data_IF_394163465257
#
_entry.id   IF_394163465257
#
_cell.length_a   1.000
_cell.length_b   1.000
_cell.length_c   1.000
_cell.angle_alpha   90.00
_cell.angle_beta   90.00
_cell.angle_gamma   90.00
#
_symmetry.space_group_name_H-M   'P 1'
#
loop_
_entity.id
_entity.type
_entity.pdbx_description
1 polymer ?
#
# COMPACT_ATOMS: atom_id res chain seq x y z
N UNK A 1 23.43 4.14 -17.26
CA UNK A 1 23.33 2.47 -17.97
C UNK A 1 22.04 3.02 -19.04
N UNK A 2 22.34 2.72 -20.42
CA UNK A 2 21.25 2.97 -21.31
C UNK A 2 20.74 1.14 -21.33
N UNK A 3 19.09 1.06 -21.05
CA UNK A 3 18.56 -0.16 -21.39
C UNK A 3 18.71 -0.91 -22.25
N UNK A 4 19.22 -2.12 -22.60
CA UNK A 4 19.09 -2.99 -23.44
C UNK A 4 17.79 -2.80 -24.54
N UNK A 5 17.88 -3.00 -25.78
CA UNK A 5 17.27 -2.95 -26.48
C UNK A 5 15.68 -3.99 -26.19
N UNK A 6 16.42 -5.19 -25.45
CA UNK A 6 15.32 -6.23 -25.21
C UNK A 6 14.37 -5.39 -23.50
N UNK A 7 14.89 -4.88 -23.31
CA UNK A 7 14.05 -4.36 -22.08
C UNK A 7 12.66 -3.43 -22.60
N UNK A 8 12.93 -3.01 -23.51
CA UNK A 8 11.47 -2.47 -23.89
C UNK A 8 10.41 -3.35 -24.84
N UNK A 9 10.49 -4.34 -25.41
CA UNK A 9 9.90 -5.42 -25.48
C UNK A 9 8.88 -6.23 -24.41
N UNK A 10 9.94 -5.92 -23.52
CA UNK A 10 9.60 -7.34 -22.26
C UNK A 10 8.51 -6.21 -20.91
N UNK A 11 9.05 -4.87 -21.15
CA UNK A 11 8.31 -3.93 -20.31
C UNK A 11 6.63 -3.76 -21.27
N UNK A 12 6.67 -3.45 -22.61
CA UNK A 12 5.43 -3.31 -23.34
C UNK A 12 4.61 -5.17 -22.71
N UNK A 13 5.20 -5.97 -23.13
CA UNK A 13 4.42 -7.09 -22.72
C UNK A 13 3.80 -7.70 -21.17
N UNK A 14 4.85 -6.78 -20.72
CA UNK A 14 4.45 -6.52 -18.76
C UNK A 14 2.89 -5.34 -18.65
N UNK A 15 3.01 -4.36 -19.31
CA UNK A 15 2.34 -3.74 -19.35
C UNK A 15 0.80 -4.01 -19.52
N UNK A 16 0.95 -4.70 -20.72
CA UNK A 16 -0.08 -5.51 -21.14
C UNK A 16 -1.29 -5.99 -20.11
N UNK A 17 -0.74 -6.69 -18.83
CA UNK A 17 -1.62 -7.58 -18.18
C UNK A 17 -1.06 -7.02 -16.57
N UNK A 18 -0.31 -6.24 -16.25
CA UNK A 18 0.26 -5.94 -15.03
C UNK A 18 0.02 -3.97 -14.80
N UNK A 19 -0.16 -3.78 -13.30
CA UNK A 19 -0.07 -2.18 -13.18
C UNK A 19 1.37 -1.71 -13.39
N UNK A 20 1.74 -0.65 -13.58
CA UNK A 20 2.90 0.00 -14.08
C UNK A 20 4.08 0.05 -12.71
N UNK A 21 2.96 -0.50 -11.31
CA UNK A 21 4.16 -0.66 -10.21
C UNK A 21 4.52 -1.64 -10.03
N UNK A 22 3.36 -3.03 -10.58
CA UNK A 22 3.73 -4.53 -10.02
C UNK A 22 5.02 -4.60 -11.74
N UNK A 23 4.64 -4.08 -12.70
CA UNK A 23 5.50 -3.89 -14.11
C UNK A 23 7.17 -3.49 -13.52
N UNK A 24 7.28 -2.11 -12.68
CA UNK A 24 8.96 -1.83 -12.00
C UNK A 24 9.43 -3.26 -11.22
N UNK A 25 8.40 -3.39 -10.10
CA UNK A 25 9.10 -4.33 -9.83
C UNK A 25 9.48 -5.51 -10.46
N UNK A 26 8.23 -5.51 -11.12
CA UNK A 26 8.86 -7.71 -11.59
C UNK A 26 9.68 -6.97 -13.17
N UNK A 27 10.06 -5.98 -13.40
CA UNK A 27 11.70 -6.02 -14.09
C UNK A 27 12.59 -5.39 -13.35
N UNK A 28 12.49 -5.13 -12.19
CA UNK A 28 13.90 -5.04 -11.12
C UNK A 28 14.47 -6.60 -10.85
N UNK A 29 13.33 -7.82 -10.30
CA UNK A 29 13.30 -8.81 -10.00
C UNK A 29 14.09 -9.90 -11.37
N UNK A 30 13.74 -9.35 -12.39
CA UNK A 30 14.12 -10.05 -13.39
C UNK A 30 15.23 -9.65 -13.69
N UNK A 31 15.79 -8.17 -13.88
CA UNK A 31 17.09 -7.84 -13.93
C UNK A 31 17.74 -8.43 -13.01
N UNK A 32 17.77 -8.84 -11.63
CA UNK A 32 18.32 -8.83 -10.74
C UNK A 32 18.94 -10.69 -11.31
N UNK A 33 17.73 -11.83 -11.92
CA UNK A 33 17.43 -12.91 -11.78
C UNK A 33 18.95 -12.97 -12.96
N UNK A 34 18.94 -11.59 -14.19
CA UNK A 34 19.25 -11.96 -15.85
C UNK A 34 21.18 -11.75 -14.74
N UNK A 35 21.30 -10.55 -13.97
CA UNK A 35 22.59 -10.62 -13.66
C UNK A 35 23.16 -11.99 -12.32
N UNK A 36 22.37 -13.20 -12.33
CA UNK A 36 22.89 -14.06 -11.85
C UNK A 36 22.98 -14.83 -12.48
N UNK A 37 22.07 -15.30 -13.84
CA UNK A 37 22.50 -16.13 -14.74
C UNK A 37 23.08 -15.16 -16.43
N UNK A 38 24.13 -15.67 -16.62
CA UNK A 38 24.34 -15.07 -18.02
C UNK A 38 23.44 -15.11 -19.36
N UNK A 39 22.93 -16.81 -19.13
CA UNK A 39 21.97 -16.84 -20.61
C UNK A 39 20.70 -18.07 -19.62
N UNK A 40 20.04 -17.00 -19.04
CA UNK A 40 18.09 -17.37 -18.59
C UNK A 40 17.92 -18.48 -19.69
N UNK A 41 17.77 -18.23 -20.39
CA UNK A 41 17.34 -18.94 -21.58
C UNK A 41 17.76 -20.51 -21.45
N UNK A 42 19.02 -20.69 -21.55
CA UNK A 42 19.23 -21.80 -21.41
C UNK A 42 19.79 -22.59 -20.43
N UNK A 43 18.49 -21.99 -19.47
CA UNK A 43 18.40 -22.68 -17.86
C UNK A 43 17.44 -24.24 -17.80
N UNK A 44 17.83 -25.04 -17.06
CA UNK A 44 16.68 -26.40 -16.48
C UNK A 44 16.00 -25.95 -15.93
N UNK A 45 15.29 -26.83 -15.56
CA UNK A 45 14.23 -26.17 -14.19
C UNK A 45 15.06 -26.31 -12.89
N UNK A 46 15.83 -27.63 -12.93
CA UNK A 46 16.84 -27.91 -11.72
C UNK A 46 17.52 -26.60 -11.42
N UNK A 47 18.35 -25.55 -11.82
CA UNK A 47 18.83 -24.43 -11.99
C UNK A 47 17.86 -23.23 -11.39
N UNK A 48 16.74 -23.36 -11.80
CA UNK A 48 15.83 -22.30 -11.40
C UNK A 48 15.28 -22.63 -9.79
N UNK A 49 15.24 -24.40 -9.54
CA UNK A 49 15.24 -24.32 -8.14
C UNK A 49 16.32 -24.45 -7.70
N UNK A 50 17.75 -24.96 -7.82
CA UNK A 50 18.36 -23.91 -7.46
C UNK A 50 18.82 -22.19 -6.62
N UNK A 51 18.07 -21.74 -7.82
CA UNK A 51 18.06 -20.66 -7.64
C UNK A 51 16.78 -20.08 -6.55
N UNK A 52 15.74 -20.86 -5.84
CA UNK A 52 14.82 -20.77 -5.45
C UNK A 52 15.12 -20.80 -3.97
N UNK A 53 16.06 -22.02 -3.98
CA UNK A 53 16.54 -22.27 -2.69
C UNK A 53 18.22 -21.16 -2.17
N UNK A 54 18.64 -20.55 -3.23
CA UNK A 54 19.53 -19.09 -2.97
C UNK A 54 18.90 -18.24 -2.09
N UNK A 55 17.38 -17.71 -2.98
CA UNK A 55 17.15 -16.84 -2.64
C UNK A 55 16.16 -16.91 -1.13
N UNK A 56 16.06 -18.60 -0.92
CA UNK A 56 15.47 -18.53 0.71
C UNK A 56 16.70 -18.15 1.79
N UNK A 57 17.88 -18.72 1.14
CA UNK A 57 18.29 -18.42 2.38
C UNK A 57 18.50 -16.09 2.69
N UNK A 58 18.11 -15.51 2.29
CA UNK A 58 18.54 -14.30 2.35
C UNK A 58 17.05 -13.35 2.27
N UNK A 59 15.97 -14.33 1.60
CA UNK A 59 14.80 -13.37 1.55
C UNK A 59 13.35 -13.78 2.13
N UNK A 60 12.44 -13.53 2.79
CA UNK A 60 11.39 -13.81 3.49
C UNK A 60 10.20 -14.49 2.33
N UNK A 61 9.59 -15.69 2.69
CA UNK A 61 8.67 -16.44 1.28
C UNK A 61 7.85 -15.77 0.46
N UNK A 62 7.59 -14.10 1.02
CA UNK A 62 6.59 -13.61 0.22
C UNK A 62 7.48 -12.81 -0.71
N UNK A 63 8.58 -12.32 -0.34
CA UNK A 63 9.48 -12.03 -1.74
C UNK A 63 10.14 -13.32 -2.53
N UNK A 64 10.43 -13.92 -2.02
CA UNK A 64 10.80 -15.79 -2.81
C UNK A 64 9.53 -15.62 -3.71
N UNK A 65 8.17 -15.63 -3.30
CA UNK A 65 7.18 -16.03 -4.15
C UNK A 65 7.08 -14.83 -4.74
N UNK A 66 7.22 -13.49 -5.07
CA UNK A 66 7.15 -12.65 -5.84
C UNK A 66 8.27 -12.68 -6.83
N UNK A 67 9.25 -12.81 -6.50
CA UNK A 67 10.42 -13.28 -7.22
C UNK A 67 10.49 -13.99 -8.44
N UNK A 68 9.45 -15.32 -7.88
CA UNK A 68 9.36 -16.58 -8.97
C UNK A 68 8.14 -16.21 -9.81
N UNK A 69 7.00 -15.13 -9.22
CA UNK A 69 5.41 -14.91 -10.06
C UNK A 69 7.19 -13.87 -11.84
N UNK A 70 7.42 -13.12 -11.32
CA UNK A 70 8.29 -12.07 -12.29
C UNK A 70 9.09 -13.06 -12.79
N UNK A 71 9.83 -14.21 -12.94
CA UNK A 71 10.76 -15.16 -13.51
C UNK A 71 9.59 -15.80 -14.34
N UNK A 72 8.55 -16.17 -13.72
CA UNK A 72 7.33 -16.78 -14.81
C UNK A 72 7.17 -16.02 -15.95
N UNK A 73 7.02 -14.51 -15.49
CA UNK A 73 6.07 -13.93 -16.55
C UNK A 73 7.56 -13.17 -17.39
N UNK A 74 8.97 -13.64 -16.67
CA UNK A 74 9.88 -13.22 -18.14
C UNK A 74 10.02 -14.41 -18.80
N UNK A 75 9.47 -15.79 -18.75
CA UNK A 75 9.98 -16.93 -19.28
C UNK A 75 8.43 -17.08 -20.05
N UNK A 76 7.11 -16.07 -19.91
CA UNK A 76 6.00 -16.44 -20.47
C UNK A 76 6.57 -15.26 -21.99
N UNK A 77 7.28 -14.43 -21.46
CA UNK A 77 7.61 -13.15 -22.78
C UNK A 77 8.76 -14.18 -23.36
N UNK A 78 9.41 -14.69 -23.33
CA UNK A 78 10.32 -15.86 -24.32
C UNK A 78 10.22 -17.04 -24.79
N UNK A 79 8.68 -17.32 -24.54
CA UNK A 79 7.85 -17.93 -25.06
C UNK A 79 7.12 -17.49 -26.04
N UNK A 80 6.47 -16.03 -25.64
CA UNK A 80 5.64 -15.38 -26.61
C UNK A 80 6.40 -14.88 -27.95
N UNK A 81 8.20 -14.32 -27.82
CA UNK A 81 8.83 -14.24 -28.72
C UNK A 81 9.71 -15.29 -29.44
N UNK A 82 9.31 -16.03 -28.83
CA UNK A 82 9.88 -17.88 -29.77
C UNK A 82 11.48 -17.73 -29.51
N UNK A 83 12.03 -17.33 -28.47
CA UNK A 83 13.34 -17.92 -28.12
C UNK A 83 13.55 -19.19 -27.07
N UNK A 84 12.21 -19.23 -26.51
CA UNK A 84 11.66 -20.73 -26.22
C UNK A 84 10.90 -20.97 -26.24
N UNK A 85 10.47 -22.52 -26.03
CA UNK A 85 9.34 -23.10 -27.18
C UNK A 85 8.44 -23.43 -25.75
N UNK A 86 8.43 -23.82 -24.16
CA UNK A 86 8.11 -23.37 -22.80
C UNK A 86 8.25 -23.02 -21.99
N UNK A 87 7.52 -21.97 -21.05
CA UNK A 87 7.81 -21.79 -20.03
C UNK A 87 8.22 -22.83 -18.68
N UNK A 88 9.38 -23.30 -19.07
CA UNK A 88 10.16 -24.07 -17.51
C UNK A 88 9.79 -24.04 -15.97
N UNK A 89 9.48 -22.47 -15.77
CA UNK A 89 9.07 -22.18 -14.47
C UNK A 89 7.50 -21.87 -14.24
N UNK A 90 6.72 -22.50 -15.16
CA UNK A 90 5.45 -22.55 -15.10
C UNK A 90 4.89 -23.34 -14.03
N UNK A 91 5.72 -24.22 -13.77
CA UNK A 91 4.88 -25.20 -12.80
C UNK A 91 5.81 -25.02 -11.33
N UNK A 92 6.58 -24.11 -10.86
CA UNK A 92 7.18 -23.65 -9.70
C UNK A 92 6.21 -22.72 -8.96
N UNK A 93 5.61 -23.71 -8.01
CA UNK A 93 5.16 -23.29 -6.47
C UNK A 93 5.17 -22.90 -5.06
N UNK A 94 4.99 -21.83 -4.49
CA UNK A 94 5.95 -22.02 -3.64
C UNK A 94 4.77 -21.59 -3.03
N UNK A 95 5.32 -22.85 -1.36
CA UNK A 95 4.05 -23.38 -0.76
C UNK A 95 4.02 -22.41 0.65
N UNK A 96 5.50 -22.02 0.67
CA UNK A 96 6.41 -21.68 2.19
C UNK A 96 5.54 -19.81 2.37
N UNK A 97 4.52 -19.74 3.01
CA UNK A 97 4.16 -18.37 3.21
C UNK A 97 3.08 -18.70 4.20
N UNK A 98 2.89 -18.61 5.64
CA UNK A 98 1.58 -18.60 5.88
C UNK A 98 1.83 -16.95 5.71
N UNK A 99 0.54 -16.18 5.48
CA UNK A 99 -0.01 -15.22 5.43
C UNK A 99 0.92 -14.59 7.23
N UNK A 100 1.23 -13.56 7.23
CA UNK A 100 1.67 -13.14 8.32
C UNK A 100 0.37 -12.57 9.16
N UNK A 101 0.24 -12.82 9.85
CA UNK A 101 -1.33 -12.79 10.72
C UNK A 101 -0.93 -11.00 11.09
N UNK A 102 -2.52 -10.13 10.96
CA UNK A 102 -2.30 -8.99 11.44
C UNK A 102 -1.66 -8.68 12.81
N UNK A 103 -0.68 -8.35 13.59
CA UNK A 103 0.06 -8.19 14.68
C UNK A 103 -0.87 -7.08 15.64
N UNK A 104 -1.89 -7.78 16.24
CA UNK A 104 -2.83 -6.45 16.90
C UNK A 104 -2.29 -5.60 18.05
N UNK A 105 -1.36 -6.18 18.80
CA UNK A 105 -0.39 -5.89 19.53
C UNK A 105 0.30 -4.37 19.52
N UNK A 106 1.05 -4.69 18.03
CA UNK A 106 1.45 -3.90 17.42
C UNK A 106 0.35 -2.49 16.60
N UNK A 107 -0.87 -2.77 16.81
CA UNK A 107 -1.96 -1.47 16.35
C UNK A 107 -1.67 -0.53 17.01
N UNK A 108 -2.39 0.57 16.79
CA UNK A 108 -2.34 2.22 17.30
C UNK A 108 -3.40 2.26 18.20
N UNK A 109 -3.71 2.48 19.00
CA UNK A 109 -5.07 3.36 20.07
C UNK A 109 -5.50 4.06 19.80
N UNK A 110 -6.87 4.38 19.81
CA UNK A 110 -7.72 5.28 19.58
C UNK A 110 -6.63 6.71 20.01
N UNK A 111 -6.14 6.99 21.01
CA UNK A 111 -5.00 7.98 21.74
C UNK A 111 -3.76 8.42 20.96
N UNK A 112 -3.09 7.31 20.26
CA UNK A 112 -2.10 7.20 18.97
C UNK A 112 -2.92 7.63 18.01
N UNK A 113 -3.92 7.21 17.69
CA UNK A 113 -4.43 7.64 16.51
C UNK A 113 -5.01 9.37 16.14
N UNK A 114 -5.86 9.74 17.55
CA UNK A 114 -5.54 11.33 17.80
C UNK A 114 -4.33 11.91 17.82
N UNK A 115 -3.27 11.70 18.58
CA UNK A 115 -1.80 12.44 18.33
C UNK A 115 -1.78 12.46 16.99
N UNK A 116 -1.97 11.49 15.96
CA UNK A 116 -1.44 11.51 14.33
C UNK A 116 -2.29 12.64 14.17
N UNK A 117 -3.22 13.60 14.70
CA UNK A 117 -4.27 14.43 13.98
C UNK A 117 -3.91 15.80 14.64
N UNK A 118 -3.30 15.86 15.72
CA UNK A 118 -2.56 16.99 16.17
C UNK A 118 -1.73 17.98 14.98
N UNK A 119 -1.88 19.29 14.98
CA UNK A 119 -1.07 20.27 14.77
C UNK A 119 0.50 20.22 15.30
N UNK A 120 0.86 20.49 13.83
CA UNK A 120 2.51 20.60 14.04
C UNK A 120 3.65 21.87 13.41
N UNK A 121 4.20 22.18 13.79
CA UNK A 121 5.51 22.94 12.86
C UNK A 121 5.73 21.46 11.76
N UNK A 122 5.46 22.33 10.30
CA UNK A 122 5.81 21.49 9.02
C UNK A 122 7.73 22.27 9.11
N UNK A 123 8.89 21.40 7.97
CA UNK A 123 9.76 22.06 7.78
C UNK A 123 9.29 22.79 6.83
N UNK A 124 8.49 22.84 5.82
CA UNK A 124 7.60 23.75 4.86
C UNK A 124 6.26 24.27 5.37
N UNK A 125 6.61 25.44 5.56
CA UNK A 125 4.64 25.75 5.71
C UNK A 125 4.05 25.67 4.46
N UNK A 126 4.09 26.20 3.68
CA UNK A 126 3.21 26.15 2.23
C UNK A 126 2.95 24.51 2.48
N UNK A 127 3.12 23.58 3.25
CA UNK A 127 2.75 21.93 2.78
C UNK A 127 1.61 21.61 4.18
N UNK A 128 1.90 22.60 5.34
CA UNK A 128 1.33 22.20 6.70
C UNK A 128 -0.38 21.59 6.69
N UNK A 129 -1.27 22.89 5.84
CA UNK A 129 -2.25 22.08 5.94
C UNK A 129 -2.56 20.51 4.91
N UNK A 130 -1.93 20.76 3.83
CA UNK A 130 -1.74 19.14 2.91
C UNK A 130 -1.29 18.37 3.91
N UNK A 131 -0.17 18.45 4.83
CA UNK A 131 0.56 16.94 5.49
C UNK A 131 -0.63 17.03 6.92
N UNK A 132 -1.86 17.91 7.26
CA UNK A 132 -2.69 17.66 8.13
C UNK A 132 -3.63 16.63 7.34
N UNK A 133 -4.26 17.73 6.38
CA UNK A 133 -5.16 16.79 5.16
C UNK A 133 -4.45 15.15 5.00
N UNK A 134 -3.82 14.92 4.74
CA UNK A 134 -3.14 13.62 4.37
C UNK A 134 -3.20 12.59 5.68
N UNK A 135 -2.85 13.51 6.52
CA UNK A 135 -2.85 12.48 8.35
C UNK A 135 -4.40 12.12 8.75
N UNK A 136 -5.45 13.46 8.47
CA UNK A 136 -6.40 13.02 8.68
C UNK A 136 -7.43 12.43 7.91
N UNK A 137 -6.68 11.89 6.60
CA UNK A 137 -7.50 10.90 5.91
C UNK A 137 -7.07 9.85 6.05
N UNK A 138 -5.88 9.33 6.43
CA UNK A 138 -5.66 8.24 7.02
C UNK A 138 -5.91 7.56 7.75
N UNK A 139 -5.95 8.38 9.24
CA UNK A 139 -6.75 8.26 10.35
C UNK A 139 -8.51 8.75 10.12
N UNK A 140 -9.22 9.11 9.98
CA UNK A 140 -10.59 9.25 9.70
C UNK A 140 -10.73 8.60 8.83
N UNK A 141 -10.79 8.51 7.45
CA UNK A 141 -11.22 7.78 6.37
C UNK A 141 -10.37 6.15 6.11
N UNK A 142 -9.52 6.06 6.77
CA UNK A 142 -8.58 4.83 6.06
C UNK A 142 -8.12 4.71 5.04
N UNK A 143 -7.78 5.81 4.58
CA UNK A 143 -7.41 5.57 2.94
C UNK A 143 -5.77 4.93 2.87
N UNK A 144 -5.68 4.51 1.73
CA UNK A 144 -4.91 3.92 0.78
C UNK A 144 -3.82 4.98 0.48
N UNK A 145 -2.32 5.21 0.69
CA UNK A 145 -1.54 5.69 0.24
C UNK A 145 -1.87 5.84 -1.64
N UNK A 146 -2.20 5.01 -2.37
CA UNK A 146 -2.49 5.29 -3.44
C UNK A 146 -3.97 5.54 -3.98
N UNK A 147 -4.67 5.83 -3.19
CA UNK A 147 -6.33 6.41 -3.06
C UNK A 147 -5.74 8.20 -2.74
N UNK A 148 -5.19 8.46 -1.67
CA UNK A 148 -5.07 9.71 -1.40
C UNK A 148 -4.22 10.50 -3.01
N UNK A 149 -2.97 9.50 -3.13
CA UNK A 149 -2.26 9.67 -4.45
C UNK A 149 -3.04 10.24 -5.89
N UNK A 150 -4.01 9.79 -6.01
CA UNK A 150 -5.22 9.47 -6.63
C UNK A 150 -6.38 10.61 -6.77
N UNK A 151 -6.48 11.02 -5.35
CA UNK A 151 -7.59 12.07 -5.14
C UNK A 151 -7.77 13.45 -6.20
N UNK A 152 -8.61 13.47 -6.65
CA UNK A 152 -8.80 15.12 -7.70
C UNK A 152 -9.87 15.68 -6.63
N UNK A 153 -10.15 17.03 -7.41
CA UNK A 153 -10.86 18.23 -6.78
C UNK A 153 -11.92 17.65 -6.88
N UNK A 154 -12.47 16.90 -8.23
CA UNK A 154 -13.91 16.71 -8.57
C UNK A 154 -14.31 15.48 -7.52
N UNK A 155 -13.38 14.80 -7.05
CA UNK A 155 -13.69 13.53 -5.84
C UNK A 155 -14.26 14.25 -4.26
N UNK A 156 -14.29 15.89 -3.95
CA UNK A 156 -14.45 16.26 -3.04
C UNK A 156 -16.30 17.20 -3.33
N UNK A 157 -16.95 16.80 -2.25
CA UNK A 157 -17.82 17.22 -2.07
C UNK A 157 -18.28 17.88 -0.72
N UNK A 158 -17.81 19.20 -0.91
CA UNK A 158 -17.26 19.91 0.76
C UNK A 158 -18.71 20.24 1.36
N UNK A 159 -20.22 20.47 0.07
CA UNK A 159 -21.03 20.90 0.23
C UNK A 159 -22.04 19.69 1.54
N UNK A 160 -22.15 18.70 0.98
CA UNK A 160 -22.63 17.67 1.63
C UNK A 160 -21.59 16.56 2.78
N UNK A 161 -20.47 17.32 3.19
CA UNK A 161 -19.74 16.37 3.39
C UNK A 161 -19.16 15.14 3.09
N UNK A 162 -18.56 15.31 1.81
CA UNK A 162 -18.26 13.78 1.39
C UNK A 162 -17.28 13.96 0.01
N UNK A 163 -16.06 12.69 0.70
CA UNK A 163 -15.05 11.86 -0.41
C UNK A 163 -15.57 10.95 -0.78
N UNK A 164 -15.52 10.58 -2.55
CA UNK A 164 -15.74 9.98 -3.26
C UNK A 164 -14.24 9.21 -3.65
N UNK A 165 -13.90 7.59 -3.27
CA UNK A 165 -12.98 7.00 -3.34
C UNK A 165 -13.13 6.26 -4.45
N UNK A 166 -12.19 6.80 -5.39
CA UNK A 166 -12.12 5.70 -6.52
C UNK A 166 -12.16 4.18 -6.66
N UNK A 167 -12.59 3.05 -7.55
CA UNK A 167 -11.89 1.97 -7.43
C UNK A 167 -10.42 1.18 -7.72
N UNK A 168 -10.15 0.73 -7.13
CA UNK A 168 -8.71 0.59 -7.51
C UNK A 168 -7.79 -1.01 -7.79
N UNK A 169 -7.01 -1.76 -8.39
CA UNK A 169 -6.94 -2.98 -8.49
C UNK A 169 -7.40 -3.79 -6.92
N UNK A 170 -7.39 -3.22 -5.94
CA UNK A 170 -7.23 -3.79 -4.62
C UNK A 170 -8.39 -3.37 -3.72
N UNK A 171 -9.62 -2.59 -4.14
CA UNK A 171 -10.23 -1.81 -3.56
C UNK A 171 -11.35 -1.48 -4.10
N UNK A 172 -12.69 -1.22 -3.88
CA UNK A 172 -13.99 -1.28 -4.33
C UNK A 172 -13.90 0.60 -4.16
N UNK A 173 -14.73 1.10 -4.91
CA UNK A 173 -15.25 2.45 -5.21
C UNK A 173 -16.22 2.29 -3.85
N UNK A 174 -16.23 4.17 -3.45
CA UNK A 174 -17.04 4.18 -2.30
C UNK A 174 -17.22 5.76 -1.49
N UNK A 175 -18.32 5.95 -1.33
CA UNK A 175 -18.39 7.49 -0.26
C UNK A 175 -18.22 7.66 0.51
N UNK A 176 -17.42 8.58 1.08
CA UNK A 176 -17.18 8.56 2.57
C UNK A 176 -17.58 9.82 3.56
N UNK A 177 -18.34 10.26 4.71
CA UNK A 177 -18.34 11.41 5.14
C UNK A 177 -16.99 11.67 5.47
N UNK A 178 -17.05 13.07 5.31
CA UNK A 178 -15.82 13.90 5.74
C UNK A 178 -16.42 14.51 7.12
N UNK A 179 -15.79 14.79 8.73
CA UNK A 179 -15.91 15.51 9.59
C UNK A 179 -15.55 16.90 9.35
N UNK A 180 -16.44 17.78 10.14
CA UNK A 180 -16.43 19.28 10.13
C UNK A 180 -14.97 20.06 10.18
N UNK A 181 -14.52 19.42 11.08
CA UNK A 181 -12.76 19.85 10.60
C UNK A 181 -11.90 20.00 9.59
N UNK A 182 -12.34 18.72 9.07
CA UNK A 182 -11.56 18.33 7.75
C UNK A 182 -12.25 19.62 6.64
N UNK A 183 -13.44 19.36 6.52
CA UNK A 183 -14.23 20.54 5.63
C UNK A 183 -13.78 21.93 5.73
N UNK A 184 -13.09 22.55 7.02
CA UNK A 184 -12.74 23.72 7.09
C UNK A 184 -11.15 23.44 6.56
N UNK A 185 -10.56 22.27 6.98
CA UNK A 185 -9.04 22.17 6.57
C UNK A 185 -8.72 22.24 4.97
N UNK A 186 -9.78 21.28 4.77
CA UNK A 186 -9.65 20.92 2.95
C UNK A 186 -10.13 22.61 2.14
N UNK A 187 -11.16 23.28 3.14
CA UNK A 187 -11.59 24.21 2.06
C UNK A 187 -10.13 25.71 2.09
N UNK A 188 -9.82 25.91 2.79
CA UNK A 188 -8.42 26.66 3.63
C UNK A 188 -7.61 26.06 2.84
N UNK A 189 -7.08 25.01 2.40
CA UNK A 189 -6.31 24.48 1.79
C UNK A 189 -6.09 24.72 0.32
N UNK A 190 -7.67 24.44 -0.58
CA UNK A 190 -7.80 24.75 -1.75
C UNK A 190 -7.59 26.10 -1.95
N UNK A 191 -7.76 27.19 -1.30
CA UNK A 191 -8.07 28.86 -1.60
C UNK A 191 -6.73 29.16 -1.04
N UNK A 192 -5.89 28.69 -0.61
CA UNK A 192 -4.26 29.29 0.14
C UNK A 192 -3.61 28.75 -0.64
N UNK A 193 -2.58 27.46 -0.24
CA UNK A 193 -1.85 26.73 0.16
C UNK A 193 -1.93 25.97 -1.60
N UNK A 194 -2.80 25.35 -1.74
CA UNK A 194 -3.22 24.81 -3.27
C UNK A 194 -2.47 25.90 -4.23
N UNK A 195 -2.96 27.04 -4.30
CA UNK A 195 -3.52 28.05 -5.00
C UNK A 195 -1.72 28.81 -5.39
N UNK A 196 -1.23 28.65 -4.25
CA UNK A 196 0.38 29.30 -4.06
C UNK A 196 1.23 27.99 -5.06
N UNK A 197 0.93 26.49 -4.58
CA UNK A 197 1.59 25.36 -5.03
C UNK A 197 1.52 25.43 -6.37
N UNK A 198 0.16 25.68 -7.34
CA UNK A 198 0.02 25.77 -8.98
C UNK A 198 1.34 26.92 -9.22
N UNK A 199 1.45 28.06 -8.66
CA UNK A 199 2.16 29.02 -9.60
C UNK A 199 3.94 28.89 -9.70
N UNK A 200 4.00 27.02 -9.18
CA UNK A 200 5.32 26.54 -9.55
C UNK A 200 5.23 26.21 -10.95
N UNK A 201 4.26 25.37 -11.78
CA UNK A 201 3.74 24.87 -12.76
C UNK A 201 2.56 25.60 -13.50
N UNK A 202 3.01 25.79 -15.19
CA UNK A 202 2.07 25.73 -15.90
C UNK A 202 0.76 25.26 -16.29
N UNK A 203 1.61 23.86 -16.05
CA UNK A 203 0.36 22.58 -16.67
C UNK A 203 -0.50 22.58 -15.26
N UNK A 204 -2.12 22.72 -15.55
CA UNK A 204 -3.21 22.29 -14.25
C UNK A 204 -2.97 20.92 -13.94
N UNK A 205 -2.48 20.79 -12.55
CA UNK A 205 -2.95 19.77 -12.00
C UNK A 205 -4.59 19.84 -11.29
N UNK A 206 -5.37 18.36 -11.50
CA UNK A 206 -6.28 18.18 -11.24
C UNK A 206 -6.30 17.90 -10.09
N UNK A 207 -5.56 17.08 -9.30
CA UNK A 207 -4.93 16.43 -8.31
C UNK A 207 -4.90 17.14 -7.09
N UNK A 208 -5.74 16.63 -5.93
CA UNK A 208 -6.39 17.32 -5.23
C UNK A 208 -5.05 17.70 -4.27
N UNK A 209 -3.93 17.16 -3.59
CA UNK A 209 -3.03 17.41 -3.20
C UNK A 209 -2.13 17.41 -4.22
N UNK A 210 -1.17 18.55 -3.84
CA UNK A 210 -0.14 18.88 -4.15
C UNK A 210 1.27 18.99 -3.35
N UNK A 211 2.24 18.24 -4.09
CA UNK A 211 3.87 18.31 -3.37
C UNK A 211 4.16 19.89 -3.66
N UNK A 212 5.57 19.93 -3.08
CA UNK A 212 6.19 21.19 -3.09
C UNK A 212 6.83 22.13 -4.28
N UNK A 213 6.31 21.32 -5.51
CA UNK A 213 6.84 21.83 -6.70
C UNK A 213 5.25 22.01 -7.90
N UNK A 214 4.22 22.09 -7.06
CA UNK A 214 3.31 21.82 -7.90
C UNK A 214 2.62 20.74 -8.02
N UNK A 215 3.43 20.02 -8.40
CA UNK A 215 3.14 18.53 -8.83
C UNK A 215 2.15 17.68 -7.64
N UNK A 216 1.71 16.20 -8.36
CA UNK A 216 0.68 15.70 -7.32
C UNK A 216 1.95 15.18 -6.41
N UNK A 217 0.78 14.92 -5.38
CA UNK A 217 2.02 14.12 -4.04
C UNK A 217 1.83 12.96 -4.42
N UNK A 218 3.17 12.00 -4.10
CA UNK A 218 3.01 10.64 -4.69
C UNK A 218 3.06 9.92 -3.29
N UNK A 219 3.10 8.69 -3.60
CA UNK A 219 2.62 7.48 -2.59
C UNK A 219 4.60 7.87 -1.41
N UNK A 220 5.22 8.00 -2.21
CA UNK A 220 6.84 8.25 -1.78
C UNK A 220 6.60 9.68 -0.46
N UNK A 221 6.24 10.17 -1.21
CA UNK A 221 6.06 11.74 -0.04
C UNK A 221 5.21 11.46 1.12
N UNK A 222 3.95 10.53 0.83
CA UNK A 222 2.67 10.22 1.78
C UNK A 222 3.43 9.28 2.88
N UNK A 223 4.22 8.65 2.52
CA UNK A 223 5.12 7.11 2.92
C UNK A 223 6.25 8.23 3.93
N UNK A 224 6.81 8.73 3.26
CA UNK A 224 8.03 9.91 4.15
C UNK A 224 7.48 10.47 5.39
N UNK A 225 6.17 11.49 4.70
CA UNK A 225 5.64 11.79 5.86
C UNK A 225 5.13 11.29 7.26
N UNK A 226 4.27 10.25 6.74
CA UNK A 226 4.12 9.25 7.83
C UNK A 226 5.18 8.79 8.48
N UNK A 227 6.33 8.67 8.08
CA UNK A 227 7.96 8.30 9.00
C UNK A 227 8.32 9.30 9.94
N UNK A 228 8.08 10.52 9.30
CA UNK A 228 8.14 12.07 9.81
C UNK A 228 7.46 12.05 11.54
N UNK A 229 6.65 11.27 11.69
CA UNK A 229 5.92 10.98 13.30
C UNK A 229 6.44 9.71 13.90
N UNK A 230 7.57 9.03 13.61
CA UNK A 230 7.77 7.88 14.14
C UNK A 230 8.50 7.97 15.61
N UNK A 231 9.16 9.26 15.35
CA UNK A 231 9.96 9.44 16.70
C UNK A 231 8.71 9.59 18.07
N UNK A 232 7.43 9.89 17.67
CA UNK A 232 6.35 9.97 18.45
C UNK A 232 5.72 9.14 18.87
N UNK A 233 6.20 7.34 18.57
CA UNK A 233 5.82 6.24 18.98
C UNK A 233 6.38 5.43 18.84
N UNK A 234 6.37 4.71 20.36
CA UNK A 234 7.26 3.48 20.02
C UNK A 234 7.20 2.17 19.08
N UNK A 235 5.53 1.81 18.73
CA UNK A 235 5.69 1.26 17.85
C UNK A 235 5.80 1.40 16.22
N UNK A 236 5.93 0.86 15.50
CA UNK A 236 6.41 0.93 14.30
C UNK A 236 5.20 1.97 13.22
N UNK A 237 5.41 2.75 13.05
CA UNK A 237 4.67 3.18 12.31
C UNK A 237 4.47 3.52 10.67
N UNK A 238 3.30 2.74 10.06
CA UNK A 238 3.30 2.92 8.83
C UNK A 238 1.41 3.39 7.93
N UNK A 239 1.77 4.01 7.33
CA UNK A 239 0.63 4.00 6.47
C UNK A 239 -0.41 2.60 6.74
N UNK A 240 0.06 1.64 6.33
CA UNK A 240 -0.58 0.27 6.65
C UNK A 240 -1.11 0.29 8.10
N UNK A 241 -0.48 0.40 8.58
CA UNK A 241 -0.43 0.05 10.48
C UNK A 241 -1.79 1.14 10.70
N UNK A 242 -1.73 2.44 10.55
CA UNK A 242 -2.91 3.51 10.82
C UNK A 242 -3.80 3.10 10.50
N UNK A 243 -4.58 2.21 8.78
CA UNK A 243 -5.18 1.75 8.43
C UNK A 243 -5.90 0.81 9.01
N UNK A 244 -5.18 -0.10 9.45
CA UNK A 244 -5.43 -1.38 10.36
C UNK A 244 -5.79 -1.09 11.67
N UNK A 245 -5.32 -0.25 12.28
CA UNK A 245 -5.91 0.23 13.44
C UNK A 245 -7.34 1.00 13.26
N UNK A 246 -7.08 2.18 12.49
CA UNK A 246 -8.53 2.54 12.08
C UNK A 246 -9.67 1.53 12.28
N UNK A 247 -9.44 0.15 10.94
CA UNK A 247 -10.13 -0.71 10.54
C UNK A 247 -10.70 -1.92 12.29
N UNK A 248 -9.83 -2.04 13.02
CA UNK A 248 -9.82 -2.89 13.75
C UNK A 248 -11.00 -1.55 15.11
N UNK A 249 -10.35 -0.22 15.69
CA UNK A 249 -11.19 0.16 15.96
C UNK A 249 -12.43 0.49 15.75
N UNK A 250 -13.06 0.77 14.37
CA UNK A 250 -14.24 0.43 14.12
C UNK A 250 -14.91 -1.01 14.50
N UNK A 251 -14.42 -2.00 14.51
CA UNK A 251 -14.90 -3.17 14.67
C UNK A 251 -15.00 -3.44 16.24
N UNK A 252 -13.98 -2.80 16.98
CA UNK A 252 -14.09 -3.04 18.66
C UNK A 252 -15.23 -2.05 19.24
N UNK A 253 -15.48 -1.16 18.59
CA UNK A 253 -16.79 0.07 18.81
C UNK A 253 -18.08 -0.65 18.69
N UNK A 254 -17.67 -2.24 17.83
CA UNK A 254 -19.67 -2.66 17.30
C UNK A 254 -20.03 -2.54 16.12
N UNK A 255 -18.87 -1.69 15.45
CA UNK A 255 -19.70 -1.45 13.77
C UNK A 255 -20.00 -2.61 13.05
N UNK A 256 -21.08 -3.15 12.25
CA UNK A 256 -21.13 -3.48 11.53
C UNK A 256 -20.27 -3.96 10.31
N UNK A 257 -20.05 -5.50 10.22
CA UNK A 257 -18.98 -6.06 9.82
C UNK A 257 -18.88 -5.14 8.06
N UNK A 258 -20.24 -5.26 7.18
CA UNK A 258 -20.37 -5.25 5.72
C UNK A 258 -20.26 -3.64 6.01
N UNK A 259 -20.48 -3.01 6.55
CA UNK A 259 -20.68 -1.30 7.08
C UNK A 259 -18.27 -0.82 6.99
N UNK A 260 -18.01 -1.60 7.87
CA UNK A 260 -16.48 -1.65 7.76
C UNK A 260 -15.71 -2.08 6.61
N UNK A 261 -16.66 -3.17 5.81
CA UNK A 261 -15.92 -3.65 4.71
C UNK A 261 -16.48 -2.78 3.58
N UNK A 262 -17.07 -1.93 3.53
CA UNK A 262 -17.79 -0.76 2.53
C UNK A 262 -16.74 0.62 2.97
N UNK A 263 -16.56 0.23 4.42
CA UNK A 263 -15.83 1.85 4.43
C UNK A 263 -14.28 1.56 4.34
N UNK A 264 -14.08 0.53 4.52
CA UNK A 264 -12.22 0.47 3.93
C UNK A 264 -12.54 -0.38 2.52
N UNK A 265 -13.34 -0.46 1.80
CA UNK A 265 -13.60 -0.71 0.22
C UNK A 265 -12.86 -2.25 -0.10
N UNK A 266 -12.98 -3.01 1.14
CA UNK A 266 -12.10 -4.47 0.42
C UNK A 266 -13.07 -4.73 -0.18
N UNK A 267 -12.56 -5.73 -1.22
CA UNK A 267 -13.33 -6.23 -2.72
C UNK A 267 -14.26 -7.65 -1.95
N UNK A 268 -12.89 -8.35 -0.67
CA UNK A 268 -13.75 -10.09 0.11
C UNK A 268 -13.99 -9.40 1.50
N UNK A 269 -15.11 -9.73 2.27
CA UNK A 269 -15.42 -9.71 3.65
C UNK A 269 -14.28 -10.35 4.60
N UNK A 270 -13.66 -11.60 4.04
CA UNK A 270 -12.84 -12.03 4.22
C UNK A 270 -11.28 -11.12 5.10
N UNK A 271 -10.90 -9.78 3.74
CA UNK A 271 -10.16 -9.44 4.48
C UNK A 271 -10.80 -8.28 5.68
N UNK A 272 -11.84 -8.02 6.25
CA UNK A 272 -12.22 -7.58 7.16
C UNK A 272 -12.43 -8.26 8.19
N UNK A 273 -13.08 -9.67 8.13
CA UNK A 273 -13.30 -10.71 9.18
C UNK A 273 -11.82 -10.84 10.01
N UNK A 274 -10.46 -10.65 8.94
CA UNK A 274 -8.79 -10.98 9.36
C UNK A 274 -8.80 -10.23 10.66
N UNK A 275 -9.94 -9.13 11.03
CA UNK A 275 -9.31 -8.04 11.87
C UNK A 275 -10.33 -8.64 13.44
N UNK A 276 -11.43 -9.38 13.23
CA UNK A 276 -12.23 -10.04 14.02
C UNK A 276 -12.15 -11.04 14.73
N UNK A 277 -10.71 -11.67 14.11
CA UNK A 277 -10.54 -13.30 14.57
C UNK A 277 -9.50 -13.08 15.85
N UNK A 278 -9.43 -11.60 16.20
CA UNK A 278 -9.08 -11.88 17.77
C UNK A 278 -9.48 -12.28 19.28
N UNK A 279 -10.72 -12.42 19.05
CA UNK A 279 -11.49 -12.93 20.02
C UNK A 279 -10.47 -14.51 20.68
N UNK A 280 -10.16 -15.18 19.93
CA UNK A 280 -8.74 -16.49 20.26
C UNK A 280 -7.67 -15.62 21.14
N UNK A 281 -7.13 -14.62 20.55
CA UNK A 281 -6.00 -14.16 21.28
C UNK A 281 -6.73 -13.75 23.00
N UNK A 282 -7.53 -13.12 22.83
CA UNK A 282 -8.31 -12.26 24.07
C UNK A 282 -8.87 -13.71 24.93
N UNK A 283 -9.56 -14.63 24.72
CA UNK A 283 -9.61 -15.90 25.05
C UNK A 283 -8.17 -16.79 25.75
N UNK A 284 -7.48 -16.62 24.64
CA UNK A 284 -6.00 -17.30 24.83
C UNK A 284 -5.34 -16.31 26.31
N UNK A 285 -5.74 -15.41 25.97
CA UNK A 285 -5.17 -14.24 27.39
C UNK A 285 -5.71 -14.76 28.96
N UNK A 286 -7.15 -14.18 28.24
CA UNK A 286 -8.42 -15.14 29.86
C UNK A 286 -7.78 -16.23 30.19
N UNK A 287 -7.56 -17.23 29.45
CA UNK A 287 -7.44 -18.58 29.67
C UNK A 287 -5.98 -18.50 31.19
N UNK A 288 -5.03 -18.07 29.93
CA UNK A 288 -4.02 -18.13 30.80
C UNK A 288 -3.68 -16.99 32.01
N UNK A 289 -4.90 -16.64 32.13
CA UNK A 289 -4.58 -15.65 33.45
C UNK A 289 -5.38 -16.17 34.39
N UNK A 290 -6.47 -17.12 33.93
CA UNK A 290 -7.50 -17.71 35.32
C UNK A 290 -7.15 -19.39 35.07
N UNK A 291 -5.98 -19.84 33.59
CA UNK A 291 -5.58 -21.51 34.41
C UNK A 291 -5.37 -21.76 35.33
N UNK A 292 -5.69 -22.67 36.26
CA UNK A 292 -5.58 -22.99 37.73
C UNK A 292 -4.22 -23.60 37.90
N UNK A 293 -3.12 -23.63 36.65
CA UNK A 293 -2.02 -23.96 36.88
C UNK A 293 -1.29 -23.00 36.28
N UNK A 294 -1.71 -21.72 36.18
CA UNK A 294 -0.93 -20.56 35.64
C UNK A 294 -0.14 -20.24 36.77
N UNK A 295 0.81 -20.82 37.61
CA UNK A 295 1.87 -20.56 38.94
C UNK A 295 3.42 -20.77 38.26
#
# INVERSE_FOLDING_TARGET
>A
MKPSTDNHGLTTFLKNELSEGTVKNYLYEIEKFKRHYKNPEKLSYQNLMEYVEYLRKSYTPQSVKRTVYAIKKYYDYLVNIGKIKTNIAGNIRIKDGKENPIQLQELLTEKELQRLLEPRKERYPILEKRNQIIMSLLVNQALLVGEIERLKIENLDLKNAKIKVQKSGITNSRILDLKAEQILLFYQYLQEEREQLKTFRTEKENYFLLGKLGTKTTKEDINYLVSTYQKQFTKRLTSTRIRQSVIKLKLDQGENLRKVQYFAGHKHADTTEKYRETGIDALQTAINQFHPLAF
#
